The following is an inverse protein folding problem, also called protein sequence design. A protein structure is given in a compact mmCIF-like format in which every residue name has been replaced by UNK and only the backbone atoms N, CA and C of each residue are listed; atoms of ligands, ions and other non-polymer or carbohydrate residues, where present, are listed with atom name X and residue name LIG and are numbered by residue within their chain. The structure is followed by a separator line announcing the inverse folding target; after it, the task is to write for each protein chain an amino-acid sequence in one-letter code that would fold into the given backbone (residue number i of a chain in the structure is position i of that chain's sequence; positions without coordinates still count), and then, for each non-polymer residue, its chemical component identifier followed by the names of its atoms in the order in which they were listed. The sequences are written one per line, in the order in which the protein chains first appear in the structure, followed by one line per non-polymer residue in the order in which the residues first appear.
data_IF_643637355609
#
_entry.id   IF_643637355609
#
_cell.length_a   1.000
_cell.length_b   1.000
_cell.length_c   1.000
_cell.angle_alpha   90.00
_cell.angle_beta   90.00
_cell.angle_gamma   90.00
#
_symmetry.space_group_name_H-M   'P 1'
#
loop_
_entity.id
_entity.type
_entity.pdbx_description
1 polymer ?
#
# COMPACT_ATOMS: atom_id res chain seq x y z
N UNK A 1 3.95 -14.77 -26.40
CA UNK A 1 5.03 -14.52 -26.30
C UNK A 1 5.58 -15.56 -25.17
N UNK A 2 7.04 -16.84 -25.51
CA UNK A 2 7.43 -17.27 -24.31
C UNK A 2 8.65 -16.62 -23.44
N UNK A 3 7.89 -16.94 -22.25
CA UNK A 3 8.84 -16.28 -21.13
C UNK A 3 10.33 -16.53 -21.20
N UNK A 4 10.67 -15.01 -21.29
CA UNK A 4 12.34 -15.28 -21.43
C UNK A 4 12.96 -15.38 -20.00
N UNK A 5 12.94 -15.41 -18.87
CA UNK A 5 13.42 -15.82 -17.84
C UNK A 5 12.38 -15.92 -16.52
N UNK A 6 12.58 -16.60 -15.50
CA UNK A 6 11.57 -16.96 -14.09
C UNK A 6 10.91 -15.67 -13.62
N UNK A 7 11.26 -14.62 -13.83
CA UNK A 7 10.40 -13.07 -13.36
C UNK A 7 8.66 -12.76 -14.57
N UNK A 8 9.40 -13.29 -15.85
CA UNK A 8 8.07 -13.40 -16.80
C UNK A 8 7.19 -14.39 -16.88
N UNK A 9 8.00 -15.11 -16.43
CA UNK A 9 6.92 -17.03 -16.02
C UNK A 9 5.92 -16.67 -14.95
N UNK A 10 6.35 -15.84 -13.36
CA UNK A 10 5.64 -15.60 -12.51
C UNK A 10 4.98 -14.39 -12.71
N UNK A 11 5.12 -13.33 -13.42
CA UNK A 11 4.54 -12.35 -14.01
C UNK A 11 3.06 -12.70 -14.68
N UNK A 12 3.47 -13.39 -15.97
CA UNK A 12 2.53 -14.14 -16.80
C UNK A 12 1.51 -14.93 -16.32
N UNK A 13 1.81 -15.28 -15.07
CA UNK A 13 0.70 -16.09 -14.21
C UNK A 13 0.13 -15.35 -13.66
N UNK A 14 0.35 -14.05 -13.06
CA UNK A 14 -0.20 -13.74 -11.94
C UNK A 14 -0.72 -12.02 -12.69
N UNK A 15 -0.50 -11.70 -13.23
CA UNK A 15 -0.49 -10.15 -14.21
C UNK A 15 -1.83 -9.97 -14.22
N UNK A 16 -3.00 -10.88 -14.74
CA UNK A 16 -4.41 -10.55 -15.31
C UNK A 16 -4.76 -10.17 -13.82
N UNK A 17 -4.94 -10.75 -12.36
CA UNK A 17 -5.48 -10.93 -11.16
C UNK A 17 -5.28 -9.52 -11.11
N UNK A 18 -3.79 -8.89 -10.78
CA UNK A 18 -4.06 -7.58 -10.41
C UNK A 18 -4.07 -6.64 -11.04
N UNK A 19 -3.83 -6.77 -12.46
CA UNK A 19 -4.54 -6.00 -13.33
C UNK A 19 -6.02 -5.35 -12.92
N UNK A 20 -6.74 -6.71 -12.68
CA UNK A 20 -8.39 -7.16 -12.28
C UNK A 20 -8.49 -6.21 -10.79
N UNK A 21 -7.66 -6.71 -10.41
CA UNK A 21 -7.79 -5.50 -8.82
C UNK A 21 -7.37 -4.17 -9.17
N UNK A 22 -6.46 -3.63 -9.51
CA UNK A 22 -5.66 -2.47 -10.00
C UNK A 22 -6.97 -1.62 -10.79
N UNK A 23 -7.73 -2.05 -11.72
CA UNK A 23 -8.72 -1.63 -12.68
C UNK A 23 -9.73 -1.19 -11.80
N UNK A 24 -10.42 -2.72 -10.74
CA UNK A 24 -11.48 -2.19 -9.86
C UNK A 24 -11.17 -1.20 -8.52
N UNK A 25 -9.99 -0.57 -8.10
CA UNK A 25 -9.45 0.39 -7.24
C UNK A 25 -10.26 1.73 -8.07
N UNK A 26 -9.57 2.06 -9.51
CA UNK A 26 -9.52 2.38 -10.28
C UNK A 26 -11.18 3.06 -10.53
N UNK A 27 -12.20 2.03 -10.68
CA UNK A 27 -13.53 2.63 -10.51
C UNK A 27 -13.96 2.67 -9.59
N UNK A 28 -13.53 2.07 -8.05
CA UNK A 28 -13.54 2.89 -6.71
C UNK A 28 -13.05 4.21 -6.36
N UNK A 29 -12.38 4.12 -7.03
CA UNK A 29 -11.87 6.04 -7.24
C UNK A 29 -12.22 6.87 -8.07
N UNK A 30 -13.18 6.95 -9.43
CA UNK A 30 -14.42 7.34 -10.22
C UNK A 30 -14.99 8.08 -9.26
N UNK A 31 -15.60 6.94 -8.08
CA UNK A 31 -17.05 6.97 -7.52
C UNK A 31 -16.66 8.03 -6.17
N UNK A 32 -15.48 8.01 -6.12
CA UNK A 32 -15.13 8.65 -4.92
C UNK A 32 -14.42 9.75 -5.34
N UNK A 33 -15.08 11.12 -4.92
CA UNK A 33 -14.72 12.41 -5.46
C UNK A 33 -13.66 13.07 -4.64
N UNK A 34 -12.48 12.22 -4.99
CA UNK A 34 -10.94 12.31 -4.71
C UNK A 34 -10.88 14.00 -4.19
N UNK A 35 -11.30 14.53 -5.64
CA UNK A 35 -10.71 15.73 -5.53
C UNK A 35 -11.14 17.20 -4.44
N UNK A 36 -12.49 17.03 -4.67
CA UNK A 36 -13.08 17.19 -2.71
C UNK A 36 -12.39 16.78 -1.65
N UNK A 37 -12.27 15.60 -1.63
CA UNK A 37 -11.75 14.88 -0.69
C UNK A 37 -10.45 15.85 0.12
N UNK A 38 -9.35 15.67 -0.71
CA UNK A 38 -8.61 16.26 -1.11
C UNK A 38 -8.44 17.99 -0.54
N UNK A 39 -9.17 18.63 -1.12
CA UNK A 39 -9.50 20.27 -1.08
C UNK A 39 -9.85 20.48 1.01
N UNK A 40 -10.67 19.36 1.08
CA UNK A 40 -11.47 19.39 2.26
C UNK A 40 -10.07 19.00 3.49
N UNK A 41 -8.75 18.45 2.99
CA UNK A 41 -7.91 18.06 3.70
C UNK A 41 -6.65 18.63 3.65
N UNK A 42 -6.88 19.76 2.96
CA UNK A 42 -5.67 20.56 2.40
C UNK A 42 -4.56 21.01 3.60
N UNK A 43 -5.37 20.97 4.75
CA UNK A 43 -4.54 21.97 5.82
C UNK A 43 -4.15 20.95 6.90
N UNK A 44 -4.15 19.47 6.41
CA UNK A 44 -3.50 18.39 7.32
C UNK A 44 -2.06 18.23 6.76
N UNK A 45 -1.42 18.00 7.98
CA UNK A 45 0.18 17.65 7.10
C UNK A 45 0.12 15.78 7.35
N UNK A 46 1.02 15.34 6.43
CA UNK A 46 1.46 14.06 6.21
C UNK A 46 2.95 14.00 6.25
N UNK A 47 3.63 13.14 6.80
CA UNK A 47 5.02 12.86 6.63
C UNK A 47 5.28 12.64 5.19
N UNK A 48 4.61 12.03 4.13
CA UNK A 48 4.88 11.15 3.29
C UNK A 48 5.96 10.04 3.09
N UNK A 49 6.45 9.27 4.22
CA UNK A 49 7.13 8.25 4.03
C UNK A 49 7.00 7.59 5.61
N UNK A 50 5.90 7.64 5.99
CA UNK A 50 5.63 7.14 7.54
C UNK A 50 5.54 5.66 7.53
N UNK A 51 6.78 4.97 8.01
CA UNK A 51 7.37 3.83 7.95
C UNK A 51 8.07 3.39 9.20
N UNK A 52 8.43 2.03 9.52
CA UNK A 52 8.48 1.61 11.11
C UNK A 52 10.39 2.34 11.31
N UNK A 53 10.86 2.48 10.06
CA UNK A 53 11.80 3.16 9.77
C UNK A 53 12.78 4.82 10.20
N UNK A 54 11.38 5.14 10.14
CA UNK A 54 11.43 6.84 9.85
C UNK A 54 10.51 6.92 11.51
N UNK A 55 10.25 6.20 12.73
CA UNK A 55 10.04 5.92 13.60
C UNK A 55 11.30 5.94 14.83
N UNK A 56 11.18 6.71 16.20
CA UNK A 56 12.43 6.35 16.73
C UNK A 56 11.47 6.72 17.97
N UNK A 57 11.92 5.06 19.20
CA UNK A 57 11.65 5.08 20.56
C UNK A 57 12.74 5.67 21.41
N UNK A 58 12.33 6.29 22.20
CA UNK A 58 13.27 7.51 23.40
C UNK A 58 12.69 7.19 24.68
N UNK A 59 13.32 7.36 25.79
CA UNK A 59 12.69 7.16 26.95
C UNK A 59 11.54 8.61 27.49
N UNK A 60 11.53 9.85 25.79
CA UNK A 60 10.44 10.31 26.89
C UNK A 60 8.95 10.39 25.73
N UNK A 61 9.06 9.39 24.68
CA UNK A 61 8.29 8.59 23.73
C UNK A 61 8.32 8.82 22.05
N UNK A 62 7.69 8.70 21.36
CA UNK A 62 7.80 8.57 20.02
C UNK A 62 8.10 9.69 19.13
N UNK A 63 9.14 9.56 18.50
CA UNK A 63 9.54 10.97 17.38
C UNK A 63 9.74 10.11 16.35
N UNK A 64 9.49 10.99 15.00
CA UNK A 64 9.57 10.85 13.49
C UNK A 64 10.51 11.17 12.91
N UNK A 65 11.29 11.16 11.88
CA UNK A 65 12.56 11.25 11.25
C UNK A 65 12.54 11.32 9.62
N UNK A 66 13.02 11.90 9.06
CA UNK A 66 12.70 11.86 7.74
C UNK A 66 11.80 12.14 7.11
N UNK A 67 11.28 14.14 7.12
CA UNK A 67 10.16 14.47 6.71
C UNK A 67 10.69 15.23 5.08
N UNK A 68 11.20 14.39 4.80
CA UNK A 68 11.78 14.76 3.01
C UNK A 68 10.33 15.20 1.97
N UNK A 69 9.76 14.17 2.31
CA UNK A 69 7.95 14.08 1.33
C UNK A 69 7.39 14.68 2.35
N UNK A 70 7.26 15.34 2.92
CA UNK A 70 6.15 16.16 4.08
C UNK A 70 5.73 16.52 2.97
N UNK A 71 4.03 17.05 3.24
CA UNK A 71 3.66 17.76 2.44
C UNK A 71 1.94 17.76 3.24
N UNK A 72 0.82 18.89 2.27
CA UNK A 72 -0.27 18.99 2.99
C UNK A 72 -1.05 17.86 2.24
N UNK A 73 -2.00 17.10 2.90
CA UNK A 73 -3.43 16.17 2.35
C UNK A 73 -3.95 15.34 3.13
N UNK A 74 -4.52 14.39 2.84
CA UNK A 74 -5.20 13.49 3.90
C UNK A 74 -4.55 12.67 4.19
N UNK A 75 -4.25 12.70 5.78
CA UNK A 75 -3.42 12.04 6.92
C UNK A 75 -3.94 10.33 6.81
N UNK A 76 -4.87 9.93 6.02
CA UNK A 76 -5.08 7.91 5.52
C UNK A 76 -4.29 8.27 5.06
N UNK A 77 -3.60 8.87 3.76
CA UNK A 77 -1.97 8.08 3.06
C UNK A 77 -1.45 7.99 3.73
N UNK A 78 -0.69 8.67 5.25
CA UNK A 78 0.50 8.12 5.69
C UNK A 78 -0.03 7.31 6.59
N UNK A 79 -1.02 6.65 7.24
CA UNK A 79 -2.45 5.81 8.36
C UNK A 79 -1.79 4.50 6.93
N UNK A 80 -2.25 5.03 5.61
CA UNK A 80 -2.09 3.75 4.81
C UNK A 80 -0.69 3.09 4.62
N UNK A 81 0.09 4.17 4.30
CA UNK A 81 1.29 4.02 4.04
C UNK A 81 1.90 2.97 5.51
N UNK A 82 1.92 3.43 6.56
CA UNK A 82 2.36 2.65 7.41
C UNK A 82 1.76 1.26 8.32
N UNK A 83 0.68 0.92 7.86
CA UNK A 83 -0.15 -0.15 7.84
C UNK A 83 0.05 -1.64 6.65
N UNK A 84 0.35 -0.69 5.58
CA UNK A 84 -0.05 -2.15 4.42
C UNK A 84 1.88 -2.05 4.28
N UNK A 85 3.05 -1.40 5.02
CA UNK A 85 4.41 -1.90 5.51
C UNK A 85 4.46 -2.95 6.66
N UNK A 86 3.77 -2.55 7.46
CA UNK A 86 3.51 -3.58 8.35
C UNK A 86 2.69 -5.06 8.01
N UNK A 87 1.66 -4.94 7.09
CA UNK A 87 0.63 -5.96 7.13
C UNK A 87 1.31 -6.58 5.70
N UNK A 88 1.83 -6.13 5.46
CA UNK A 88 2.67 -7.33 4.10
C UNK A 88 3.67 -8.16 4.96
N UNK A 89 4.57 -7.42 5.77
CA UNK A 89 5.47 -8.68 6.58
C UNK A 89 4.77 -9.36 7.45
N UNK A 90 3.25 -8.97 7.99
CA UNK A 90 2.54 -10.12 8.66
C UNK A 90 1.43 -10.95 7.76
N UNK A 91 1.69 -10.98 6.67
CA UNK A 91 0.65 -11.58 5.68
C UNK A 91 -0.70 -11.19 5.48
N UNK A 92 -0.61 -10.08 5.93
CA UNK A 92 -1.83 -9.09 5.53
C UNK A 92 -2.58 -9.87 6.48
N UNK A 93 -2.53 -9.91 8.02
CA UNK A 93 -3.55 -10.76 9.24
C UNK A 93 -4.49 -9.45 9.31
N UNK A 94 -6.06 -10.23 9.01
CA UNK A 94 -6.94 -9.17 9.25
C UNK A 94 -7.27 -8.38 10.86
N UNK A 95 -7.10 -9.27 11.68
CA UNK A 95 -7.32 -8.75 13.01
C UNK A 95 -5.97 -7.66 13.67
N UNK A 96 -4.79 -7.87 12.53
CA UNK A 96 -3.86 -7.03 12.98
C UNK A 96 -4.31 -5.59 12.48
N UNK A 97 -4.51 -5.65 11.03
CA UNK A 97 -5.36 -4.22 10.71
C UNK A 97 -6.17 -3.91 10.83
N UNK A 98 -7.54 -4.35 11.68
CA UNK A 98 -8.47 -3.80 12.39
C UNK A 98 -7.68 -3.47 13.79
N UNK A 99 -7.16 -3.63 14.32
CA UNK A 99 -6.53 -3.25 15.61
C UNK A 99 -5.69 -2.23 14.73
N UNK A 100 -5.27 -2.27 14.03
CA UNK A 100 -4.10 -0.66 13.97
C UNK A 100 -4.90 0.29 13.64
N UNK A 101 -6.02 0.00 12.62
CA UNK A 101 -6.76 1.05 12.48
C UNK A 101 -8.07 1.70 13.57
N UNK A 102 -8.00 0.83 14.08
CA UNK A 102 -8.95 0.48 15.70
C UNK A 102 -8.06 2.10 16.77
N UNK A 103 -7.17 1.35 16.74
CA UNK A 103 -6.22 2.12 17.15
C UNK A 103 -5.77 4.29 16.99
N UNK A 104 -5.76 3.71 15.65
CA UNK A 104 -5.93 5.14 15.16
C UNK A 104 -6.54 6.12 15.18
N UNK A 105 -8.06 5.12 14.90
CA UNK A 105 -9.31 5.99 15.05
C UNK A 105 -9.61 6.64 16.54
N UNK A 106 -9.06 6.13 17.76
CA UNK A 106 -9.43 6.33 18.63
C UNK A 106 -8.21 7.59 19.31
N UNK A 107 -7.44 7.64 18.88
CA UNK A 107 -6.92 9.33 18.95
C UNK A 107 -7.16 10.05 17.79
N UNK A 108 -7.85 10.05 16.47
CA UNK A 108 -7.93 11.03 15.56
C UNK A 108 -9.08 9.98 14.79
N UNK A 109 -10.21 10.46 15.07
CA UNK A 109 -11.93 9.78 14.54
C UNK A 109 -11.63 10.36 13.17
N UNK A 110 -12.01 8.92 12.58
CA UNK A 110 -11.73 8.96 10.94
C UNK A 110 -13.74 9.27 10.48
N UNK A 111 -13.62 10.47 9.91
CA UNK A 111 -14.99 10.16 9.16
C UNK A 111 -15.20 8.70 7.53
N UNK A 112 -16.36 8.80 7.38
CA UNK A 112 -16.75 7.87 6.74
C UNK A 112 -15.96 7.87 5.14
N UNK A 113 -16.03 9.00 4.44
CA UNK A 113 -14.89 9.17 3.70
C UNK A 113 -13.53 8.88 3.79
N UNK A 114 -12.77 9.21 5.10
CA UNK A 114 -11.86 9.03 5.32
C UNK A 114 -11.32 7.24 5.70
N UNK A 115 -12.66 6.45 5.80
CA UNK A 115 -12.60 5.16 5.94
C UNK A 115 -12.25 4.59 5.00
N UNK A 116 -13.35 5.06 3.69
CA UNK A 116 -13.29 4.84 2.33
C UNK A 116 -12.11 5.05 1.81
N UNK A 117 -11.36 6.24 1.85
CA UNK A 117 -10.07 6.44 1.26
C UNK A 117 -9.39 5.63 1.68
N UNK A 118 -9.30 5.48 3.30
CA UNK A 118 -7.82 4.21 3.87
C UNK A 118 -8.32 2.49 2.96
N UNK A 119 -9.69 2.05 2.69
CA UNK A 119 -9.61 1.28 2.47
C UNK A 119 -9.36 1.31 0.85
N UNK A 120 -9.83 2.63 -0.58
CA UNK A 120 -8.93 2.46 -1.38
C UNK A 120 -7.63 2.58 -1.54
N UNK A 121 -6.80 2.95 -0.75
CA UNK A 121 -5.38 3.37 -0.69
C UNK A 121 -4.84 1.56 -0.12
N UNK A 122 -5.41 0.85 0.68
CA UNK A 122 -5.08 -0.36 0.60
C UNK A 122 -5.03 -1.62 -0.32
N UNK A 123 -6.25 -0.83 -1.03
CA UNK A 123 -6.83 -2.27 -2.43
C UNK A 123 -5.57 -1.95 -3.53
N UNK A 124 -5.08 -0.69 -3.49
CA UNK A 124 -3.56 -0.63 -4.67
C UNK A 124 -2.65 -1.68 -4.39
N UNK A 125 -2.41 -2.41 -5.13
CA UNK A 125 -1.41 -3.61 -5.04
C UNK A 125 -0.34 -2.99 -5.04
N UNK A 126 0.81 -1.95 -4.66
CA UNK A 126 1.57 -1.30 -5.39
C UNK A 126 2.88 -2.01 -5.01
N UNK A 127 3.25 -2.93 -4.02
CA UNK A 127 4.12 -4.07 -3.93
C UNK A 127 4.45 -4.36 -5.60
N UNK A 128 3.51 -4.70 -6.10
CA UNK A 128 3.37 -5.93 -7.55
C UNK A 128 3.51 -5.21 -8.47
N UNK A 129 3.14 -3.26 -8.64
CA UNK A 129 3.18 -2.80 -9.94
C UNK A 129 4.63 -1.92 -9.60
N UNK A 130 5.22 -2.02 -8.56
CA UNK A 130 6.58 -1.01 -8.30
C UNK A 130 7.69 -2.01 -8.71
N UNK A 131 7.41 -3.65 -8.59
CA UNK A 131 8.39 -4.70 -9.65
C UNK A 131 7.91 -4.31 -10.83
N UNK A 132 6.89 -4.54 -11.08
CA UNK A 132 6.53 -4.57 -12.51
C UNK A 132 7.23 -3.54 -13.30
N UNK A 133 7.02 -2.18 -12.96
CA UNK A 133 7.22 -0.55 -13.49
C UNK A 133 8.69 -1.34 -12.96
N UNK A 134 9.59 -1.28 -12.56
CA UNK A 134 10.85 -1.41 -12.53
C UNK A 134 11.59 -2.72 -13.47
N UNK A 135 10.50 -3.38 -13.81
CA UNK A 135 10.99 -4.70 -14.82
C UNK A 135 11.03 -4.07 -15.94
N UNK A 136 9.24 -3.18 -16.43
CA UNK A 136 8.94 -2.68 -17.59
C UNK A 136 10.43 -1.49 -18.52
N UNK A 137 10.53 -0.86 -17.32
CA UNK A 137 11.79 0.34 -17.26
C UNK A 137 13.20 -0.06 -17.41
N UNK A 138 13.52 -1.67 -16.98
CA UNK A 138 14.75 -1.47 -16.53
C UNK A 138 15.13 -2.45 -18.17
N UNK A 139 15.99 -1.76 -19.04
CA UNK A 139 16.67 -2.19 -20.35
C UNK A 139 17.60 -3.35 -19.77
N UNK A 140 17.40 -3.96 -19.30
CA UNK A 140 18.25 -5.44 -18.59
C UNK A 140 18.25 -6.71 -18.74
N UNK A 141 18.44 -7.42 -19.96
CA UNK A 141 18.35 -8.58 -20.35
C UNK A 141 18.84 -9.71 -19.10
N UNK A 142 19.33 -9.28 -17.91
CA UNK A 142 19.68 -10.09 -16.74
C UNK A 142 18.91 -9.70 -15.55
N UNK A 143 18.10 -10.03 -14.81
CA UNK A 143 16.97 -10.28 -13.96
C UNK A 143 17.93 -10.79 -12.49
N UNK A 144 17.77 -10.13 -11.56
CA UNK A 144 18.90 -10.24 -10.34
C UNK A 144 17.63 -11.18 -9.64
N UNK A 145 18.54 -12.45 -8.84
CA UNK A 145 17.40 -13.42 -7.96
C UNK A 145 16.92 -12.35 -6.92
N UNK A 146 17.10 -11.74 -6.86
CA UNK A 146 16.22 -10.99 -5.49
C UNK A 146 15.11 -10.76 -6.09
N UNK A 147 15.19 -10.33 -7.14
CA UNK A 147 13.57 -9.62 -7.79
C UNK A 147 12.97 -10.88 -8.40
N UNK A 148 13.58 -11.65 -8.39
CA UNK A 148 12.64 -12.96 -8.48
C UNK A 148 11.98 -13.28 -7.60
N UNK A 149 12.66 -13.54 -6.54
CA UNK A 149 12.01 -13.45 -5.07
C UNK A 149 11.07 -12.69 -4.53
N UNK A 150 11.45 -11.49 -5.09
CA UNK A 150 10.53 -10.37 -4.51
C UNK A 150 8.91 -10.70 -5.55
N UNK A 151 8.88 -10.77 -6.55
CA UNK A 151 7.71 -11.33 -7.44
C UNK A 151 7.38 -12.42 -7.09
N UNK A 152 7.72 -13.43 -6.65
CA UNK A 152 7.11 -14.51 -5.71
C UNK A 152 6.39 -14.74 -4.69
N UNK A 153 7.25 -13.59 -3.58
CA UNK A 153 6.47 -13.00 -2.21
C UNK A 153 5.37 -11.99 -2.71
N UNK A 154 5.50 -11.44 -3.48
CA UNK A 154 4.15 -10.42 -3.79
C UNK A 154 3.12 -11.39 -4.31
N UNK A 155 3.05 -12.21 -5.13
CA UNK A 155 2.42 -13.21 -5.50
C UNK A 155 1.71 -14.13 -4.57
N UNK A 156 2.73 -14.46 -3.88
CA UNK A 156 2.63 -15.72 -2.42
C UNK A 156 1.72 -14.62 -1.60
N UNK A 157 1.43 -13.51 -1.62
CA UNK A 157 0.37 -12.63 -1.11
C UNK A 157 -0.86 -12.29 -1.37
N UNK A 158 -0.96 -12.17 -2.03
CA UNK A 158 -2.01 -12.62 -2.96
C UNK A 158 -3.60 -12.74 -2.10
N UNK A 159 -3.69 -13.81 -1.87
CA UNK A 159 -4.72 -14.66 -1.31
C UNK A 159 -4.90 -13.74 0.42
N UNK A 160 -4.04 -13.64 0.79
CA UNK A 160 -3.91 -13.59 2.02
C UNK A 160 -4.54 -11.28 1.73
N UNK A 161 -3.90 -11.00 1.05
CA UNK A 161 -4.47 -9.52 0.90
C UNK A 161 -5.96 -9.65 0.55
N UNK A 162 -6.38 -9.99 -0.56
CA UNK A 162 -7.69 -10.26 -0.99
C UNK A 162 -8.68 -10.52 0.23
N UNK A 163 -8.14 -11.73 1.19
CA UNK A 163 -9.08 -11.68 2.57
C UNK A 163 -9.29 -10.70 3.23
N UNK A 164 -7.64 -10.22 3.32
CA UNK A 164 -7.72 -8.74 4.15
C UNK A 164 -8.69 -7.90 3.64
N UNK A 165 -9.09 -7.41 2.69
CA UNK A 165 -9.80 -6.55 1.94
C UNK A 165 -11.09 -6.37 1.79
N UNK A 166 -11.86 -8.15 2.45
CA UNK A 166 -12.70 -8.34 2.46
C UNK A 166 -13.49 -8.21 3.61
N UNK A 167 -12.46 -7.97 4.31
CA UNK A 167 -12.53 -8.26 6.19
C UNK A 167 -12.55 -6.74 6.62
N UNK A 168 -12.07 -5.86 6.13
CA UNK A 168 -11.38 -4.40 6.26
C UNK A 168 -12.52 -3.34 5.80
N UNK A 169 -13.57 -3.51 6.99
CA UNK A 169 -14.83 -2.35 6.71
C UNK A 169 -14.89 -1.56 7.90
#
# INVERSE_FOLDING_TARGET
KKAKNPFEERLAQSITAFLEAGEGMVKELEDFDYERFCKEHRQEVCHGDCNQHNIIFTQEGIGFMNFDYCHCGPQTEDLCLFMRKILEKHNWDPELGRRMAEQYNRKRSLSVEEWKHLKLCLSYPWRYWKLVNYYASSQKVWISRKNIEKIEQATALWQPWQRFLQSFC
#
